data_IF_961090307717
#
_entry.id   IF_961090307717
#
_cell.length_a   1.000
_cell.length_b   1.000
_cell.length_c   1.000
_cell.angle_alpha   90.00
_cell.angle_beta   90.00
_cell.angle_gamma   90.00
#
_symmetry.space_group_name_H-M   'P 1'
#
loop_
_entity.id
_entity.type
_entity.pdbx_description
1 polymer ?
#
# COMPACT_ATOMS: atom_id res chain seq x y z
N UNK A 1 9.78 -3.98 15.29
CA UNK A 1 9.24 -2.63 15.07
C UNK A 1 7.90 -3.30 14.47
N UNK A 2 6.71 -2.97 14.70
CA UNK A 2 5.73 -3.10 13.56
C UNK A 2 5.18 -2.38 12.96
N UNK A 3 4.85 -2.28 11.95
CA UNK A 3 4.50 -0.68 10.90
C UNK A 3 3.60 -1.51 9.97
N UNK A 4 3.14 -0.24 9.18
CA UNK A 4 2.38 -0.56 8.25
C UNK A 4 2.73 0.48 6.74
N UNK A 5 2.89 0.30 5.49
CA UNK A 5 3.22 0.32 4.32
C UNK A 5 2.20 1.44 3.27
N UNK A 6 2.26 2.64 3.27
CA UNK A 6 1.22 3.14 2.64
C UNK A 6 1.60 2.40 1.04
N UNK A 7 0.72 1.93 0.84
CA UNK A 7 0.88 1.25 -0.90
C UNK A 7 -0.46 1.50 -1.73
N UNK A 8 0.17 2.29 -3.03
CA UNK A 8 -0.46 2.13 -4.37
C UNK A 8 -0.24 1.05 -5.32
N UNK A 9 0.78 -0.74 -4.72
CA UNK A 9 0.95 -1.45 -5.44
C UNK A 9 2.52 -1.04 -6.91
N UNK A 10 2.57 -0.39 -6.90
CA UNK A 10 3.90 0.53 -7.51
C UNK A 10 4.78 0.11 -7.15
N UNK A 11 5.81 0.36 -8.18
CA UNK A 11 7.39 0.39 -7.62
C UNK A 11 8.12 0.35 -6.62
N UNK A 12 7.89 1.77 -6.62
CA UNK A 12 8.41 2.50 -4.94
C UNK A 12 7.34 2.44 -3.49
N UNK A 13 6.53 2.13 -3.59
CA UNK A 13 5.65 1.38 -2.30
C UNK A 13 6.06 -0.14 -2.18
N UNK A 14 6.34 -0.90 -3.36
CA UNK A 14 6.57 -2.28 -3.17
C UNK A 14 8.44 -2.01 -2.81
N UNK A 15 9.13 -1.42 -3.22
CA UNK A 15 10.65 -1.47 -2.51
C UNK A 15 10.51 -0.36 -1.27
N UNK A 16 9.56 0.40 -0.82
CA UNK A 16 9.35 0.72 0.70
C UNK A 16 8.89 -0.06 1.80
N UNK A 17 8.12 -1.49 1.26
CA UNK A 17 8.01 -2.68 1.45
C UNK A 17 8.91 -3.25 1.60
N UNK A 18 10.04 -3.54 0.93
CA UNK A 18 10.89 -4.35 0.75
C UNK A 18 11.79 -4.17 1.70
N UNK A 19 12.45 -2.89 1.74
CA UNK A 19 13.59 -2.33 2.80
C UNK A 19 13.20 -2.31 4.27
N UNK A 20 11.68 -1.83 4.83
CA UNK A 20 11.29 -2.45 5.96
C UNK A 20 11.42 -3.78 6.24
N UNK A 21 11.18 -4.32 5.68
CA UNK A 21 11.19 -5.97 5.45
C UNK A 21 12.96 -5.92 5.89
N UNK A 22 14.46 -5.68 4.91
CA UNK A 22 15.62 -5.74 5.11
C UNK A 22 16.08 -5.21 6.71
N UNK A 23 15.18 -4.29 7.20
CA UNK A 23 15.33 -4.25 8.19
C UNK A 23 14.70 -4.62 9.33
N UNK A 24 14.61 -5.59 9.53
CA UNK A 24 13.93 -6.73 9.93
C UNK A 24 12.66 -6.17 11.04
N UNK A 25 11.83 -5.33 10.05
CA UNK A 25 10.30 -4.47 10.66
C UNK A 25 9.26 -5.62 10.42
N UNK A 26 8.36 -5.89 11.10
CA UNK A 26 7.29 -6.84 10.96
C UNK A 26 5.92 -5.62 10.09
N UNK A 27 6.25 -5.72 8.88
CA UNK A 27 5.11 -5.06 7.74
C UNK A 27 3.80 -5.67 8.31
N UNK A 28 3.04 -5.29 8.60
CA UNK A 28 1.60 -6.15 9.49
C UNK A 28 0.73 -5.84 8.41
N UNK A 29 0.56 -4.25 8.00
CA UNK A 29 -0.54 -3.71 6.93
C UNK A 29 -0.19 -3.28 5.82
N UNK A 30 -0.83 -2.99 4.72
CA UNK A 30 -0.80 -2.36 3.20
C UNK A 30 -1.80 -1.31 3.46
N UNK A 31 -1.56 -0.52 3.25
CA UNK A 31 -2.66 0.54 4.05
C UNK A 31 -2.81 1.24 2.11
N UNK A 32 -3.57 1.61 1.44
CA UNK A 32 -4.20 1.83 0.04
C UNK A 32 -5.04 3.06 0.15
N UNK A 33 -4.73 4.34 -0.25
CA UNK A 33 -5.85 5.24 -0.39
C UNK A 33 -6.57 4.92 -1.90
N UNK A 34 -7.58 5.06 -1.89
CA UNK A 34 -8.61 4.97 -2.97
C UNK A 34 -9.62 5.82 -3.44
N UNK A 35 -8.75 6.61 -4.10
CA UNK A 35 -9.04 7.88 -4.64
C UNK A 35 -10.70 7.57 -5.59
N UNK A 36 -11.57 8.31 -5.07
CA UNK A 36 -12.92 8.32 -5.61
C UNK A 36 -13.31 9.32 -6.55
N UNK A 37 -11.89 10.69 -6.57
CA UNK A 37 -12.40 11.69 -7.56
C UNK A 37 -11.89 11.14 -8.88
N UNK A 38 -11.29 12.05 -10.02
CA UNK A 38 -10.95 12.15 -11.23
C UNK A 38 -9.18 12.15 -11.24
N UNK A 39 -9.03 12.95 -10.18
CA UNK A 39 -7.45 13.38 -10.40
C UNK A 39 -6.94 13.39 -8.88
N UNK A 40 -5.73 13.15 -8.56
CA UNK A 40 -5.33 13.26 -7.47
C UNK A 40 -3.95 13.81 -7.90
N UNK A 41 -3.29 14.70 -6.78
CA UNK A 41 -1.78 14.63 -6.71
C UNK A 41 -1.05 14.28 -5.77
N UNK A 42 -1.60 13.45 -4.84
CA UNK A 42 -1.01 12.98 -3.75
C UNK A 42 -0.71 11.63 -3.59
N UNK A 43 -1.96 10.83 -4.54
CA UNK A 43 -2.27 9.54 -4.39
C UNK A 43 -2.84 8.59 -5.42
N UNK A 44 -1.61 7.48 -5.97
CA UNK A 44 -1.77 6.89 -7.30
C UNK A 44 -3.19 6.61 -7.37
N UNK A 45 -4.12 6.65 -8.53
CA UNK A 45 -5.15 5.87 -8.90
C UNK A 45 -5.42 4.60 -9.46
N UNK A 46 -4.13 5.13 -10.55
CA UNK A 46 -4.06 3.32 -11.60
C UNK A 46 -3.91 2.00 -10.86
N UNK A 47 -4.88 1.33 -10.88
CA UNK A 47 -4.08 -0.20 -10.87
C UNK A 47 -4.14 -0.54 -9.13
N UNK A 48 -4.43 0.25 -8.14
CA UNK A 48 -4.27 0.06 -7.02
C UNK A 48 -5.03 -0.64 -6.26
N UNK A 49 -6.54 -1.60 -6.54
CA UNK A 49 -6.53 -2.58 -6.06
C UNK A 49 -5.84 -3.84 -6.13
N UNK A 50 -4.75 -3.80 -6.85
CA UNK A 50 -3.51 -4.92 -6.69
C UNK A 50 -2.60 -5.28 -5.36
N UNK A 51 -3.32 -4.32 -4.56
CA UNK A 51 -2.34 -4.57 -3.49
C UNK A 51 -2.80 -5.29 -2.71
N UNK A 52 -4.93 -5.28 -2.62
CA UNK A 52 -5.13 -6.13 -1.68
C UNK A 52 -5.00 -8.02 -2.39
N UNK A 53 -4.32 -7.92 -3.54
CA UNK A 53 -3.56 -9.31 -4.09
C UNK A 53 -2.20 -9.69 -3.57
N UNK A 54 -1.68 -8.39 -3.35
CA UNK A 54 -0.17 -8.10 -2.89
C UNK A 54 -0.57 -8.81 -1.13
N UNK A 55 -1.57 -8.49 -0.48
CA UNK A 55 -1.51 -8.45 0.87
C UNK A 55 -1.70 -9.64 1.06
N UNK A 56 -2.98 -10.50 0.60
CA UNK A 56 -3.00 -11.50 0.38
C UNK A 56 -1.99 -13.10 0.68
N UNK A 57 -1.17 -12.54 -0.87
CA UNK A 57 -0.35 -13.54 -1.45
C UNK A 57 1.00 -13.21 -0.29
N UNK A 58 0.95 -11.84 0.86
CA UNK A 58 1.93 -11.81 1.66
C UNK A 58 1.97 -11.96 3.40
N UNK A 59 0.45 -12.60 3.42
CA UNK A 59 0.14 -12.77 5.00
C UNK A 59 -0.74 -11.31 5.65
N UNK A 60 0.10 -10.40 4.92
CA UNK A 60 -0.39 -8.84 5.56
C UNK A 60 -1.98 -8.62 5.68
N UNK A 61 -2.36 -7.92 6.26
CA UNK A 61 -3.72 -7.11 6.58
C UNK A 61 -3.80 -5.77 5.27
N UNK A 62 -4.80 -6.05 4.06
CA UNK A 62 -5.07 -4.62 3.30
C UNK A 62 -6.09 -3.80 4.56
N UNK A 63 -5.40 -2.83 4.07
CA UNK A 63 -6.54 -1.49 4.64
C UNK A 63 -7.03 -0.40 3.28
N UNK A 64 -7.71 -0.67 2.79
CA UNK A 64 -8.22 0.06 1.66
C UNK A 64 -8.78 1.09 2.64
N UNK A 65 -8.33 2.85 1.85
CA UNK A 65 -9.34 3.78 2.60
C UNK A 65 -9.58 4.67 1.48
N UNK A 66 -10.77 5.09 1.82
CA UNK A 66 -11.70 6.21 0.24
C UNK A 66 -11.00 7.32 1.00
N UNK A 67 -11.04 8.22 -0.44
CA UNK A 67 -10.45 9.54 -0.13
C UNK A 67 -11.34 10.49 -1.51
N UNK A 68 -11.21 11.31 -1.28
CA UNK A 68 -11.28 12.18 -2.79
C UNK A 68 -10.87 12.73 -3.54
N UNK A 69 -9.31 12.33 -2.75
CA UNK A 69 -7.78 12.55 -3.85
C UNK A 69 -7.13 13.86 -2.41
#
# INVERSE_FOLDING_TARGET
MRVAILSSGGKDSSAAWWWATCRGWEVTHLVTMIVEGNDSMMFQIPGTEIVGHQAKLSGTTWVPIKTQG
#
